data_IF_807141112710
#
_entry.id   IF_807141112710
#
_cell.length_a   1.000
_cell.length_b   1.000
_cell.length_c   1.000
_cell.angle_alpha   90.00
_cell.angle_beta   90.00
_cell.angle_gamma   90.00
#
_symmetry.space_group_name_H-M   'P 1'
#
loop_
_entity.id
_entity.type
_entity.pdbx_description
1 polymer ?
#
# COMPACT_ATOMS: atom_id res chain seq x y z
N UNK A 1 -13.32 7.32 -13.13
CA UNK A 1 -13.61 8.15 -11.82
C UNK A 1 -13.34 6.75 -10.95
N UNK A 2 -12.47 7.64 -9.86
CA UNK A 2 -12.04 7.08 -9.04
C UNK A 2 -13.23 6.41 -8.19
N UNK A 3 -12.55 5.19 -8.16
CA UNK A 3 -13.83 4.42 -7.15
C UNK A 3 -13.04 4.77 -5.33
N UNK A 4 -14.37 5.64 -4.96
CA UNK A 4 -14.43 6.05 -4.05
C UNK A 4 -14.67 5.07 -2.58
N UNK A 5 -15.31 3.71 -3.25
CA UNK A 5 -15.59 3.00 -1.82
C UNK A 5 -14.21 2.14 -1.73
N UNK A 6 -13.44 2.05 -2.46
CA UNK A 6 -12.30 1.20 -2.28
C UNK A 6 -11.45 1.70 -0.74
N UNK A 7 -11.35 0.74 0.46
CA UNK A 7 -10.57 0.90 1.52
C UNK A 7 -8.98 0.15 1.54
N UNK A 8 -8.47 1.55 2.13
CA UNK A 8 -7.06 1.99 1.75
C UNK A 8 -6.99 2.31 3.54
N UNK A 9 -5.45 1.25 3.78
CA UNK A 9 -4.95 0.85 5.22
C UNK A 9 -3.48 1.65 4.93
N UNK A 10 -3.15 2.42 5.81
CA UNK A 10 -1.80 3.16 6.24
C UNK A 10 -1.20 2.59 7.68
N UNK A 11 -0.13 2.24 7.26
CA UNK A 11 0.44 1.77 8.92
C UNK A 11 1.97 2.34 8.50
N UNK A 12 2.12 2.95 9.51
CA UNK A 12 3.26 3.73 10.06
C UNK A 12 3.49 4.51 11.57
N UNK A 13 4.23 4.30 11.48
CA UNK A 13 4.35 4.74 13.83
C UNK A 13 4.12 6.40 13.44
N UNK A 14 4.64 6.78 12.60
CA UNK A 14 4.72 8.21 12.82
C UNK A 14 3.60 8.69 12.08
N UNK A 15 2.97 9.49 12.70
CA UNK A 15 1.69 10.44 12.57
C UNK A 15 2.22 11.27 11.45
N UNK A 16 2.79 11.94 11.52
CA UNK A 16 3.18 12.37 9.95
C UNK A 16 3.22 11.88 9.08
N UNK A 17 3.78 10.86 8.71
CA UNK A 17 3.86 9.96 7.53
C UNK A 17 2.79 9.20 7.20
N UNK A 18 2.13 9.06 8.28
CA UNK A 18 0.75 8.55 7.63
C UNK A 18 -0.14 9.76 7.17
N UNK A 19 -0.03 11.05 7.46
CA UNK A 19 -1.08 11.85 7.68
C UNK A 19 -0.37 12.15 5.97
N UNK A 20 0.95 12.47 5.73
CA UNK A 20 1.50 12.77 4.67
C UNK A 20 0.73 11.86 3.29
N UNK A 21 0.83 10.37 3.56
CA UNK A 21 0.44 9.32 2.38
C UNK A 21 -1.06 9.32 2.40
N UNK A 22 -1.96 9.89 3.39
CA UNK A 22 -3.12 9.81 3.28
C UNK A 22 -3.61 11.03 2.53
N UNK A 23 -2.66 12.34 2.39
CA UNK A 23 -2.85 13.19 1.38
C UNK A 23 -3.12 13.13 0.11
N UNK A 24 -1.63 12.32 -0.22
CA UNK A 24 -1.72 11.65 -1.31
C UNK A 24 -2.87 11.28 -1.81
N UNK A 25 -3.56 10.15 -1.27
CA UNK A 25 -4.83 9.35 -1.99
C UNK A 25 -5.67 10.37 -1.90
N UNK A 26 -5.79 11.68 -0.79
CA UNK A 26 -6.97 12.45 -0.82
C UNK A 26 -6.87 13.12 -2.52
N UNK A 27 -5.80 13.30 -2.56
CA UNK A 27 -5.63 14.61 -3.64
C UNK A 27 -6.15 13.58 -5.08
N UNK A 28 -6.53 12.43 -5.09
CA UNK A 28 -6.52 11.05 -6.00
C UNK A 28 -8.31 10.78 -5.46
N UNK A 29 -8.88 11.55 -4.76
CA UNK A 29 -10.11 11.45 -4.74
C UNK A 29 -10.40 9.91 -3.83
N UNK A 30 -9.36 9.79 -2.81
CA UNK A 30 -9.46 8.27 -2.32
C UNK A 30 -9.89 8.91 -0.60
N UNK A 31 -11.09 8.39 0.00
CA UNK A 31 -11.15 9.11 1.46
C UNK A 31 -11.15 8.04 2.48
N UNK A 32 -11.25 6.98 2.03
CA UNK A 32 -11.70 5.93 2.71
C UNK A 32 -10.09 5.28 3.42
N UNK A 33 -9.79 6.01 4.12
CA UNK A 33 -8.06 5.55 4.59
C UNK A 33 -8.30 5.71 5.81
N UNK A 34 -7.54 4.39 6.26
CA UNK A 34 -7.68 4.60 7.88
C UNK A 34 -6.23 3.79 8.34
N UNK A 35 -5.92 4.82 9.09
CA UNK A 35 -4.42 4.74 9.85
C UNK A 35 -4.03 4.04 10.83
N UNK A 36 -3.26 2.94 10.69
CA UNK A 36 -2.56 2.23 12.14
C UNK A 36 -1.26 2.39 12.18
N UNK A 37 -0.95 2.50 13.59
CA UNK A 37 0.42 3.12 14.08
C UNK A 37 1.57 1.62 14.38
N UNK A 38 0.86 0.20 14.59
CA UNK A 38 1.80 -0.22 14.89
C UNK A 38 1.29 -2.09 14.46
N UNK A 39 2.03 -2.83 13.86
CA UNK A 39 1.72 -4.16 13.25
C UNK A 39 0.57 -5.16 14.39
N UNK A 40 0.68 -4.75 15.49
CA UNK A 40 -0.54 -5.51 16.16
C UNK A 40 -1.91 -4.83 16.08
N UNK A 41 -2.18 -3.40 15.54
CA UNK A 41 -3.32 -2.88 15.16
C UNK A 41 -3.81 -3.60 13.95
N UNK A 42 -2.52 -3.67 12.99
CA UNK A 42 -2.76 -3.81 11.56
C UNK A 42 -3.13 -5.55 11.52
N UNK A 43 -2.15 -5.93 12.57
CA UNK A 43 -3.10 -7.13 12.50
C UNK A 43 -4.67 -7.58 12.40
N UNK A 44 -5.35 -6.71 13.50
CA UNK A 44 -6.25 -7.28 14.22
C UNK A 44 -7.11 -6.46 13.06
N UNK A 45 -7.11 -5.78 12.43
CA UNK A 45 -8.08 -5.19 11.60
C UNK A 45 -8.23 -5.51 10.24
N UNK A 46 -6.99 -6.56 10.17
CA UNK A 46 -6.88 -7.43 8.73
C UNK A 46 -7.58 -8.77 9.09
N UNK A 47 -7.60 -9.00 10.11
CA UNK A 47 -7.77 -10.82 10.37
C UNK A 47 -9.25 -10.36 11.04
N UNK A 48 -9.58 -9.40 11.65
CA UNK A 48 -10.85 -9.26 12.29
C UNK A 48 -11.51 -8.91 11.30
N UNK A 49 -11.15 -7.87 10.03
CA UNK A 49 -11.85 -7.08 9.29
C UNK A 49 -13.14 -8.03 9.03
N UNK A 50 -14.52 -7.46 8.76
CA UNK A 50 -15.97 -7.80 8.08
C UNK A 50 -15.57 -7.80 6.12
N UNK A 51 -14.67 -6.50 5.86
CA UNK A 51 -14.57 -6.67 4.70
C UNK A 51 -13.39 -6.69 4.26
N UNK A 52 -12.57 -7.16 3.46
CA UNK A 52 -11.30 -7.05 3.10
C UNK A 52 -10.66 -5.42 2.89
N UNK A 53 -8.97 -5.18 2.72
CA UNK A 53 -9.25 -3.88 2.46
C UNK A 53 -8.32 -4.34 0.61
N UNK A 54 -8.57 -3.15 0.52
CA UNK A 54 -8.11 -2.97 -1.24
C UNK A 54 -6.91 -2.99 -1.40
N UNK A 55 -6.10 -2.07 -0.58
CA UNK A 55 -4.79 -1.45 -0.09
C UNK A 55 -4.48 -1.49 0.88
N UNK A 56 -2.87 -2.15 0.99
CA UNK A 56 -2.70 -1.77 2.78
C UNK A 56 -0.85 -0.82 2.04
N UNK A 57 -0.78 0.19 2.48
CA UNK A 57 0.25 1.01 2.39
C UNK A 57 1.25 1.27 3.83
N UNK A 58 2.26 0.42 3.77
CA UNK A 58 2.85 0.18 5.26
C UNK A 58 4.22 0.04 5.24
N UNK A 59 5.11 0.89 6.12
CA UNK A 59 6.23 1.16 6.22
C UNK A 59 6.58 -0.63 6.67
N UNK A 60 7.79 -0.82 6.17
CA UNK A 60 8.33 -1.88 6.52
C UNK A 60 9.03 -2.17 8.19
N UNK A 61 9.13 -0.90 8.66
CA UNK A 61 9.60 -1.18 9.94
C UNK A 61 8.72 -1.61 10.97
N UNK A 62 7.60 -1.51 10.68
CA UNK A 62 6.66 -1.90 11.88
C UNK A 62 6.79 -3.22 11.92
N UNK A 63 7.42 -4.51 11.04
CA UNK A 63 7.50 -5.58 11.22
C UNK A 63 8.49 -6.07 11.34
N UNK A 64 9.52 -5.64 12.15
CA UNK A 64 11.05 -5.19 12.96
C UNK A 64 11.32 -6.75 12.09
N UNK A 65 12.15 -7.42 12.63
CA UNK A 65 12.80 -8.57 12.70
C UNK A 65 11.81 -9.59 12.91
N UNK A 66 11.92 -10.83 11.85
CA UNK A 66 11.20 -11.87 12.04
C UNK A 66 9.92 -12.15 11.38
N UNK A 67 8.97 -11.01 10.86
CA UNK A 67 7.72 -10.85 10.29
C UNK A 67 8.43 -10.98 8.90
N UNK A 68 7.60 -11.32 8.12
CA UNK A 68 7.48 -11.58 6.47
C UNK A 68 6.21 -10.75 5.98
N UNK A 69 6.73 -9.35 5.83
CA UNK A 69 5.48 -8.67 5.18
C UNK A 69 5.04 -9.47 3.98
N UNK A 70 6.21 -9.48 2.76
CA UNK A 70 5.27 -10.10 1.53
C UNK A 70 4.74 -11.13 1.67
N UNK A 71 5.42 -12.25 2.35
CA UNK A 71 4.85 -12.87 2.69
C UNK A 71 3.37 -13.11 3.39
N UNK A 72 3.32 -12.61 4.19
CA UNK A 72 2.09 -11.92 4.88
C UNK A 72 0.75 -11.24 4.11
N UNK A 73 1.24 -10.62 2.84
CA UNK A 73 0.40 -9.80 2.02
C UNK A 73 0.00 -10.74 0.93
N UNK A 74 1.09 -11.76 0.59
CA UNK A 74 1.33 -12.83 -0.78
C UNK A 74 -0.19 -13.89 -0.51
N UNK A 75 -1.23 -13.53 -1.09
CA UNK A 75 -2.16 -14.07 -1.22
C UNK A 75 -3.06 -14.08 -0.07
N UNK A 76 -3.01 -12.92 0.63
CA UNK A 76 -3.94 -13.01 1.96
C UNK A 76 -5.41 -12.24 1.53
N UNK A 77 -6.74 -13.28 1.71
CA UNK A 77 -7.72 -12.60 1.18
C UNK A 77 -8.22 -11.63 1.69
N UNK A 78 -7.81 -10.49 2.81
CA UNK A 78 -8.18 -9.49 3.28
C UNK A 78 -7.98 -8.41 2.89
N UNK A 79 -6.68 -8.61 2.13
CA UNK A 79 -5.70 -7.60 1.56
C UNK A 79 -5.31 -7.65 -0.14
N UNK A 80 -6.18 -7.33 -0.81
CA UNK A 80 -6.16 -7.18 -2.04
C UNK A 80 -4.87 -6.53 -2.91
N UNK A 81 -4.20 -5.47 -2.26
CA UNK A 81 -2.83 -5.25 -2.85
C UNK A 81 -2.24 -4.49 -1.82
N UNK A 82 -0.70 -4.62 -1.85
CA UNK A 82 -0.22 -4.14 -0.72
C UNK A 82 1.34 -3.54 -1.56
N UNK A 83 1.72 -2.13 -0.88
CA UNK A 83 2.74 -1.61 -0.74
C UNK A 83 3.81 -1.49 0.34
N UNK A 84 4.62 -1.95 -0.41
CA UNK A 84 5.55 -2.17 0.93
C UNK A 84 6.90 -0.97 1.14
N UNK A 85 7.13 -0.10 1.72
CA UNK A 85 7.98 0.70 1.58
C UNK A 85 8.88 1.05 3.08
N UNK A 86 10.13 1.43 3.15
CA UNK A 86 11.13 1.56 3.95
C UNK A 86 11.59 3.21 4.39
N UNK A 87 11.11 3.42 4.88
CA UNK A 87 11.33 5.28 5.02
C UNK A 87 12.66 5.33 5.66
N UNK A 88 13.64 4.30 5.95
CA UNK A 88 14.93 4.28 6.44
C UNK A 88 15.81 3.93 5.71
N UNK A 89 15.39 3.52 4.67
CA UNK A 89 16.03 3.04 3.82
C UNK A 89 16.75 4.06 2.95
N UNK A 90 18.38 4.36 3.15
CA UNK A 90 19.10 5.15 2.05
C UNK A 90 20.05 4.53 1.32
N UNK A 91 20.16 3.18 1.25
CA UNK A 91 21.25 2.67 0.51
C UNK A 91 20.54 2.46 -0.74
N UNK A 92 21.26 2.17 -1.64
CA UNK A 92 21.19 1.60 -3.09
C UNK A 92 19.55 0.51 -3.22
N UNK A 93 18.78 1.04 -3.56
CA UNK A 93 17.53 -0.08 -3.78
C UNK A 93 17.84 -1.28 -4.57
N UNK A 94 17.23 -2.17 -3.60
CA UNK A 94 17.84 -3.78 -4.15
C UNK A 94 16.77 -3.65 -5.25
N UNK A 95 17.13 -5.00 -5.82
CA UNK A 95 16.18 -5.08 -7.11
C UNK A 95 14.99 -5.63 -6.71
N UNK A 96 13.60 -4.74 -7.44
CA UNK A 96 12.63 -5.06 -6.84
C UNK A 96 12.15 -6.65 -7.55
N UNK A 97 12.90 -7.20 -7.60
CA UNK A 97 13.17 -8.83 -7.96
C UNK A 97 11.79 -9.67 -7.04
N UNK A 98 11.82 -8.80 -5.64
CA UNK A 98 10.55 -9.41 -4.76
C UNK A 98 9.11 -8.85 -5.10
N UNK A 99 9.14 -8.42 -6.05
CA UNK A 99 8.08 -7.84 -6.07
C UNK A 99 6.91 -9.05 -6.89
N UNK A 100 5.41 -9.25 -6.18
CA UNK A 100 4.61 -10.16 -6.67
C UNK A 100 3.86 -9.58 -7.00
N UNK A 101 2.64 -10.83 -7.42
CA UNK A 101 1.63 -10.18 -8.16
C UNK A 101 0.57 -8.73 -7.21
N UNK A 102 0.30 -9.03 -5.83
CA UNK A 102 0.03 -8.12 -5.53
C UNK A 102 0.85 -7.21 -4.37
N UNK A 103 2.13 -7.68 -4.17
CA UNK A 103 2.80 -6.83 -3.48
C UNK A 103 3.84 -6.17 -4.30
N UNK A 104 4.28 -5.32 -3.95
CA UNK A 104 4.79 -4.06 -4.51
C UNK A 104 6.16 -3.75 -3.22
N UNK A 105 7.39 -3.30 -3.31
CA UNK A 105 8.42 -2.72 -3.01
C UNK A 105 8.58 -1.30 -3.46
N UNK A 106 8.52 -0.62 -2.28
CA UNK A 106 9.07 0.67 -2.96
C UNK A 106 10.16 1.11 -3.14
N UNK A 107 10.96 1.50 -3.95
CA UNK A 107 12.17 2.30 -3.96
C UNK A 107 12.48 3.48 -3.78
N UNK A 108 11.31 4.04 -3.10
CA UNK A 108 11.77 5.03 -2.60
C UNK A 108 11.50 5.09 -0.72
N UNK A 109 11.88 5.96 0.08
CA UNK A 109 11.82 5.80 1.56
C UNK A 109 10.47 5.68 1.87
N UNK A 110 9.55 7.31 0.93
CA UNK A 110 8.07 7.11 0.90
C UNK A 110 7.82 7.35 -0.52
N UNK A 111 6.85 6.92 -0.41
CA UNK A 111 5.55 7.10 -1.61
C UNK A 111 5.51 8.56 -2.40
N UNK A 112 5.44 8.66 -2.63
CA UNK A 112 5.33 10.23 -3.46
C UNK A 112 3.93 10.26 -4.34
N UNK A 113 3.47 11.02 -5.02
CA UNK A 113 2.05 11.19 -5.66
C UNK A 113 2.12 10.45 -6.87
N UNK A 114 3.61 10.50 -7.72
CA UNK A 114 3.64 9.86 -8.90
C UNK A 114 3.41 7.90 -8.54
N UNK A 115 4.60 7.63 -7.19
CA UNK A 115 3.80 6.43 -6.66
C UNK A 115 2.92 5.74 -6.45
N UNK A 116 1.85 6.81 -5.78
CA UNK A 116 0.53 6.56 -5.51
C UNK A 116 -0.58 6.43 -6.72
N UNK A 117 -0.25 7.08 -7.82
CA UNK A 117 -0.64 7.52 -8.77
C UNK A 117 -0.71 5.96 -9.95
N UNK A 118 0.67 5.64 -10.06
CA UNK A 118 1.57 4.76 -10.97
C UNK A 118 0.56 3.19 -9.92
N UNK A 119 0.47 2.66 -8.62
CA UNK A 119 -0.20 2.29 -7.59
C UNK A 119 -1.65 1.86 -8.01
N UNK A 120 -2.71 2.89 -8.12
CA UNK A 120 -3.66 3.12 -7.99
C UNK A 120 -4.15 2.59 -9.66
N UNK A 121 -3.51 3.00 -10.68
CA UNK A 121 -3.80 1.93 -11.49
C UNK A 121 -4.01 0.98 -12.08
N UNK A 122 -3.22 0.29 -11.17
CA UNK A 122 -3.16 -1.25 -10.84
C UNK A 122 -4.72 -1.27 -9.84
N UNK A 123 -4.52 -1.01 -8.74
CA UNK A 123 -5.70 -1.52 -7.87
C UNK A 123 -6.90 -1.01 -8.31
N UNK A 124 -7.38 0.15 -8.76
CA UNK A 124 -8.29 1.06 -9.08
C UNK A 124 -9.14 0.58 -10.44
N UNK A 125 -10.09 -0.82 -10.29
CA UNK A 125 -10.27 -0.58 -12.04
C UNK A 125 -11.44 -0.07 -12.43
N UNK A 126 -11.68 1.34 -11.76
CA UNK A 126 -12.38 2.28 -12.51
C UNK A 126 -11.75 3.61 -12.81
N UNK A 127 -10.79 3.34 -12.91
CA UNK A 127 -9.89 4.63 -13.18
C UNK A 127 -9.61 4.49 -14.93
N UNK A 128 -9.88 5.33 -15.87
CA UNK A 128 -9.65 5.40 -17.21
C UNK A 128 -8.21 4.59 -17.26
N UNK A 129 -7.98 3.98 -18.03
CA UNK A 129 -6.83 3.47 -18.25
C UNK A 129 -6.24 4.42 -19.69
N UNK A 130 -5.29 4.98 -19.58
CA UNK A 130 -4.45 5.72 -19.69
C UNK A 130 -3.20 5.04 -20.49
N UNK A 131 -3.51 4.51 -21.96
CA UNK A 131 -2.49 3.66 -22.22
C UNK A 131 -2.61 1.97 -22.09
N UNK A 132 -3.71 2.16 -21.90
CA UNK A 132 -3.60 1.18 -21.98
C UNK A 132 -3.71 0.20 -21.92
N UNK A 133 -3.68 0.13 -22.52
CA UNK A 133 -2.80 -0.25 -22.44
C UNK A 133 -2.38 -1.49 -21.92
N UNK A 134 -2.27 -1.43 -21.92
CA UNK A 134 -1.83 -2.19 -21.69
C UNK A 134 -2.55 -3.01 -21.21
N UNK A 135 -2.26 -3.19 -21.46
CA UNK A 135 -2.39 -4.32 -20.51
C UNK A 135 -2.37 -5.00 -20.58
N UNK A 136 -2.14 -5.33 -21.03
CA UNK A 136 -2.01 -6.08 -21.07
C UNK A 136 -1.49 -6.87 -20.37
N UNK A 137 -1.59 -6.73 -20.65
CA UNK A 137 -0.20 -7.08 -20.50
C UNK A 137 -0.89 -8.24 -20.46
#
# INVERSE_FOLDING_TARGET
LPNKALRILIADEQHFQRMRIERLFNRLDYYRVAPVQDLAELLTLVEYGSEPFDLVVINASLAGEGFDLPDFFLDNPQVHHALIYDAEQVKSPSIPACEQQNVQLSLAALPDLACIQRLMAGVDPRLPFVGTVISVR
#
